data_IF_977469916471
#
_entry.id   IF_977469916471
#
_cell.length_a   1.000
_cell.length_b   1.000
_cell.length_c   1.000
_cell.angle_alpha   90.00
_cell.angle_beta   90.00
_cell.angle_gamma   90.00
#
_symmetry.space_group_name_H-M   'P 1'
#
loop_
_entity.id
_entity.type
_entity.pdbx_description
1 polymer ?
#
# COMPACT_ATOMS: atom_id res chain seq x y z
N UNK A 1 -0.23 7.31 17.70
CA UNK A 1 -1.66 7.76 17.97
C UNK A 1 -2.01 7.96 16.42
N UNK A 2 -2.55 7.06 15.67
CA UNK A 2 -2.45 6.77 13.91
C UNK A 2 -4.00 5.97 14.23
N UNK A 3 -5.01 6.45 14.02
CA UNK A 3 -6.38 5.42 13.90
C UNK A 3 -7.47 6.56 14.50
N UNK A 4 -8.05 6.34 13.53
CA UNK A 4 -9.60 6.98 13.20
C UNK A 4 -10.57 7.47 14.53
N UNK A 5 -10.68 8.69 14.51
CA UNK A 5 -11.61 8.70 16.10
C UNK A 5 -12.98 8.21 16.06
N UNK A 6 -13.11 7.13 17.20
CA UNK A 6 -13.96 6.16 17.27
C UNK A 6 -14.03 4.38 16.80
N UNK A 7 -13.05 4.44 15.51
CA UNK A 7 -13.14 3.19 15.28
C UNK A 7 -11.72 2.49 15.65
N UNK A 8 -11.78 1.24 15.62
CA UNK A 8 -11.04 0.25 16.03
C UNK A 8 -10.71 -0.51 15.04
N UNK A 9 -9.52 0.11 14.35
CA UNK A 9 -9.35 -0.22 13.09
C UNK A 9 -9.13 -1.64 12.65
N UNK A 10 -8.02 -2.18 13.77
CA UNK A 10 -7.68 -3.69 13.73
C UNK A 10 -8.99 -4.43 13.66
N UNK A 11 -9.85 -4.48 14.66
CA UNK A 11 -10.69 -5.20 15.09
C UNK A 11 -11.87 -5.10 13.84
N UNK A 12 -11.93 -4.00 12.97
CA UNK A 12 -12.97 -3.55 12.19
C UNK A 12 -12.31 -4.77 10.66
N UNK A 13 -11.06 -4.51 10.74
CA UNK A 13 -10.68 -5.28 9.80
C UNK A 13 -10.86 -7.07 10.08
N UNK A 14 -10.56 -7.56 11.27
CA UNK A 14 -11.10 -8.81 11.82
C UNK A 14 -12.33 -9.11 11.24
N UNK A 15 -13.43 -8.17 11.13
CA UNK A 15 -14.41 -8.27 11.32
C UNK A 15 -14.87 -8.17 10.10
N UNK A 16 -14.08 -7.37 9.43
CA UNK A 16 -14.71 -7.84 7.38
C UNK A 16 -14.24 -8.90 6.71
N UNK A 17 -13.07 -9.29 7.47
CA UNK A 17 -12.61 -10.53 6.79
C UNK A 17 -13.58 -11.77 7.34
N UNK A 18 -13.78 -11.34 8.57
CA UNK A 18 -14.95 -12.64 9.18
C UNK A 18 -16.69 -12.60 7.94
N UNK A 19 -16.91 -11.30 7.65
CA UNK A 19 -17.86 -11.65 6.89
C UNK A 19 -18.12 -11.54 5.86
N UNK A 20 -16.43 -11.51 5.08
CA UNK A 20 -16.05 -11.93 3.88
C UNK A 20 -16.25 -13.74 3.65
N UNK A 21 -15.89 -13.97 4.63
CA UNK A 21 -15.38 -15.60 5.28
C UNK A 21 -16.78 -16.12 5.32
N UNK A 22 -17.63 -15.65 5.51
CA UNK A 22 -19.28 -16.09 5.96
C UNK A 22 -19.90 -15.74 4.09
N UNK A 23 -19.51 -15.16 3.56
CA UNK A 23 -19.99 -14.42 2.25
C UNK A 23 -19.63 -15.80 1.47
N UNK A 24 -18.76 -16.39 1.59
CA UNK A 24 -17.88 -17.80 0.46
C UNK A 24 -16.95 -17.01 0.13
N UNK A 25 -16.32 -15.92 0.46
CA UNK A 25 -14.68 -15.33 -0.25
C UNK A 25 -13.60 -16.28 0.56
N UNK A 26 -12.47 -15.94 -0.16
CA UNK A 26 -11.56 -17.52 0.50
C UNK A 26 -10.83 -16.17 1.78
N UNK A 27 -11.29 -16.20 2.67
CA UNK A 27 -11.04 -15.53 3.94
C UNK A 27 -10.46 -16.77 5.03
N UNK A 28 -9.63 -16.21 6.24
CA UNK A 28 -9.42 -17.22 7.04
C UNK A 28 -9.56 -16.32 8.47
N UNK A 29 -8.73 -16.58 9.47
CA UNK A 29 -8.96 -15.74 11.10
C UNK A 29 -7.49 -14.65 10.19
N UNK A 30 -7.74 -13.63 11.05
CA UNK A 30 -6.56 -13.22 11.03
C UNK A 30 -6.01 -12.80 12.51
N UNK A 31 -4.91 -12.53 12.95
CA UNK A 31 -4.09 -12.96 14.17
C UNK A 31 -4.80 -11.40 15.11
N UNK A 32 -4.91 -11.43 16.61
CA UNK A 32 -5.53 -10.38 17.44
C UNK A 32 -5.19 -9.19 17.11
N UNK A 33 -6.13 -7.91 17.51
CA UNK A 33 -5.35 -6.91 17.23
C UNK A 33 -4.33 -6.12 17.12
N UNK A 34 -3.84 -6.55 18.32
CA UNK A 34 -2.22 -6.08 18.68
C UNK A 34 -1.03 -7.00 18.27
N UNK A 35 -1.40 -8.27 17.91
CA UNK A 35 -0.70 -9.07 16.70
C UNK A 35 -0.47 -8.52 15.88
N UNK A 36 -1.76 -8.07 14.96
CA UNK A 36 -2.11 -7.81 13.69
C UNK A 36 -1.33 -6.47 13.08
N UNK A 37 -1.49 -5.31 14.21
CA UNK A 37 -0.80 -4.26 14.32
C UNK A 37 0.60 -4.36 14.07
N UNK A 38 1.52 -5.64 15.00
CA UNK A 38 2.55 -5.75 15.32
C UNK A 38 3.05 -6.38 13.77
N UNK A 39 2.72 -7.40 13.39
CA UNK A 39 2.78 -7.36 11.98
C UNK A 39 3.13 -6.60 10.58
N UNK A 40 2.11 -5.71 11.23
CA UNK A 40 2.18 -5.09 10.03
C UNK A 40 3.06 -3.94 10.26
N UNK A 41 3.63 -3.32 11.61
CA UNK A 41 4.57 -2.19 11.86
C UNK A 41 6.39 -3.08 11.83
N UNK A 42 5.95 -4.18 11.84
CA UNK A 42 7.44 -4.84 12.56
C UNK A 42 7.50 -5.88 12.17
N UNK A 43 7.01 -6.80 11.44
CA UNK A 43 6.84 -7.92 11.00
C UNK A 43 7.25 -7.98 9.46
N UNK A 44 7.29 -8.82 8.87
CA UNK A 44 8.36 -9.61 7.57
C UNK A 44 7.81 -8.27 6.34
N UNK A 45 8.71 -7.64 5.64
CA UNK A 45 7.92 -6.85 4.85
C UNK A 45 7.78 -8.37 3.70
N UNK A 46 6.68 -9.01 3.32
CA UNK A 46 6.63 -9.65 2.38
C UNK A 46 5.53 -9.25 1.01
N UNK A 47 5.55 -8.36 0.76
CA UNK A 47 4.80 -7.23 -0.45
C UNK A 47 6.12 -6.67 -0.91
N UNK A 48 6.53 -7.18 -2.37
CA UNK A 48 7.49 -6.50 -2.97
C UNK A 48 7.03 -5.91 -4.19
N UNK A 49 7.80 -4.98 -4.74
CA UNK A 49 7.35 -4.11 -5.96
C UNK A 49 9.09 -4.09 -6.65
N UNK A 50 8.99 -4.70 -7.62
CA UNK A 50 10.85 -5.08 -8.32
C UNK A 50 11.04 -3.68 -9.13
N UNK A 51 12.58 -2.86 -8.18
CA UNK A 51 12.38 -1.59 -9.43
C UNK A 51 12.42 -1.78 -10.77
N UNK A 52 12.84 -2.64 -11.48
CA UNK A 52 12.34 -2.57 -12.83
C UNK A 52 11.32 -2.70 -13.19
N UNK A 53 10.03 -3.39 -12.28
CA UNK A 53 9.10 -3.00 -12.72
C UNK A 53 8.84 -1.62 -12.30
N UNK A 54 9.03 -1.43 -11.33
CA UNK A 54 8.54 0.10 -11.00
C UNK A 54 9.19 1.35 -12.23
N UNK A 55 10.05 0.95 -12.35
CA UNK A 55 11.11 1.94 -13.56
C UNK A 55 9.70 1.55 -14.64
N UNK A 56 9.91 0.42 -14.80
CA UNK A 56 9.20 0.09 -16.13
C UNK A 56 7.57 0.86 -16.28
N UNK A 57 6.86 0.94 -15.20
CA UNK A 57 5.90 1.68 -15.11
C UNK A 57 5.76 3.17 -15.00
N UNK A 58 6.79 4.14 -14.42
CA UNK A 58 7.51 5.09 -14.70
C UNK A 58 7.42 5.47 -15.62
N UNK A 59 8.47 5.13 -16.23
CA UNK A 59 8.53 5.15 -17.96
C UNK A 59 7.08 5.72 -18.87
N UNK A 60 6.35 5.04 -18.48
CA UNK A 60 4.52 5.60 -19.04
C UNK A 60 3.84 6.33 -18.71
N UNK A 61 4.12 7.03 -17.13
CA UNK A 61 4.11 8.65 -16.98
C UNK A 61 3.79 9.79 -17.77
N UNK A 62 3.52 10.69 -17.98
CA UNK A 62 3.83 11.79 -18.97
C UNK A 62 5.09 12.44 -18.07
N UNK A 63 6.24 13.32 -19.22
CA UNK A 63 7.27 13.58 -18.74
C UNK A 63 7.22 14.50 -17.51
N UNK A 64 6.20 15.53 -17.42
CA UNK A 64 6.01 16.42 -16.69
C UNK A 64 5.89 15.83 -15.11
N UNK A 65 5.08 14.87 -14.84
CA UNK A 65 5.09 14.17 -13.69
C UNK A 65 6.49 13.69 -13.49
N UNK A 66 7.06 12.65 -14.26
CA UNK A 66 8.09 11.87 -13.84
C UNK A 66 9.20 13.23 -13.01
N UNK A 67 9.20 14.02 -14.19
CA UNK A 67 9.98 15.55 -13.67
C UNK A 67 9.99 15.99 -12.11
N UNK A 68 8.44 16.28 -11.73
CA UNK A 68 8.24 16.58 -10.49
C UNK A 68 8.47 15.51 -9.26
N UNK A 69 8.35 14.39 -9.67
CA UNK A 69 8.99 13.20 -8.95
C UNK A 69 10.45 13.05 -8.51
N UNK A 70 11.10 13.48 -9.52
CA UNK A 70 12.32 13.57 -9.50
C UNK A 70 13.00 14.68 -9.12
N UNK A 71 12.54 15.73 -9.11
CA UNK A 71 12.80 17.14 -8.23
C UNK A 71 12.87 16.99 -7.31
N UNK A 72 11.40 16.48 -6.80
CA UNK A 72 10.69 16.39 -5.21
C UNK A 72 11.46 15.12 -4.43
N UNK A 73 11.67 13.96 -5.01
CA UNK A 73 12.03 12.62 -4.27
C UNK A 73 13.59 11.81 -4.08
N UNK A 74 14.02 12.21 -5.56
CA UNK A 74 15.35 11.87 -6.33
C UNK A 74 15.16 10.93 -6.93
N UNK A 75 16.00 10.25 -7.11
CA UNK A 75 16.04 8.67 -7.80
C UNK A 75 15.03 7.51 -7.11
N UNK A 76 14.46 6.37 -7.93
CA UNK A 76 13.39 5.70 -6.99
C UNK A 76 14.33 4.90 -6.52
N UNK A 77 15.42 5.00 -6.79
CA UNK A 77 16.65 3.73 -6.46
C UNK A 77 17.10 4.34 -4.80
N UNK A 78 17.06 5.89 -4.91
CA UNK A 78 17.41 6.02 -3.48
C UNK A 78 16.37 6.46 -2.16
N UNK A 79 15.26 5.43 -2.83
CA UNK A 79 14.11 5.66 -1.74
C UNK A 79 14.31 4.80 -0.32
N UNK A 80 14.25 5.44 0.30
CA UNK A 80 14.07 4.53 1.71
C UNK A 80 13.60 3.36 2.03
N UNK A 81 12.80 2.84 1.49
CA UNK A 81 11.89 1.65 1.08
C UNK A 81 12.19 0.37 0.07
N UNK A 82 13.45 1.04 -0.82
CA UNK A 82 14.48 -0.25 -1.30
C UNK A 82 14.81 -0.69 -0.46
N UNK A 83 14.83 -2.03 -0.62
CA UNK A 83 15.54 -3.35 -0.19
C UNK A 83 15.87 -4.77 -0.76
N UNK A 84 17.16 -4.85 -1.47
CA UNK A 84 17.37 -5.48 -2.45
C UNK A 84 16.79 -5.49 -3.51
N UNK A 85 16.98 -4.24 -4.08
CA UNK A 85 16.44 -4.23 -5.45
C UNK A 85 14.92 -4.20 -5.12
N UNK A 86 14.03 -4.15 -4.39
CA UNK A 86 12.15 -3.76 -4.28
C UNK A 86 12.00 -2.81 -3.18
N UNK A 87 10.95 -2.15 -3.96
CA UNK A 87 10.17 -1.60 -2.66
C UNK A 87 9.52 -2.94 -1.59
N UNK A 88 9.89 -2.80 -0.41
CA UNK A 88 9.18 -4.08 0.70
C UNK A 88 8.38 -2.87 1.29
N UNK A 89 6.65 -3.84 2.03
CA UNK A 89 5.77 -3.63 2.57
C UNK A 89 5.22 -4.99 3.29
N UNK A 90 4.63 -4.07 4.20
CA UNK A 90 4.16 -4.84 5.07
C UNK A 90 2.81 -5.59 5.12
N UNK A 91 2.64 -7.32 5.24
CA UNK A 91 1.28 -7.47 4.54
C UNK A 91 1.21 -9.15 5.62
N UNK A 92 -0.33 -8.94 5.83
CA UNK A 92 -1.06 -10.35 6.71
C UNK A 92 -2.16 -10.51 6.00
N UNK A 93 -1.94 -11.88 5.35
CA UNK A 93 -3.15 -12.54 5.07
C UNK A 93 -3.93 -13.55 5.51
N UNK A 94 -5.21 -13.46 5.64
CA UNK A 94 -5.95 -14.01 6.00
C UNK A 94 -5.60 -15.63 5.88
N UNK A 95 -6.05 -16.59 6.48
CA UNK A 95 -5.56 -17.67 6.55
C UNK A 95 -4.90 -18.95 7.97
N UNK A 96 -5.58 -20.00 7.51
CA UNK A 96 -5.01 -20.86 8.60
C UNK A 96 -3.68 -21.46 8.60
N UNK A 97 -3.06 -21.25 7.27
CA UNK A 97 -1.74 -21.86 7.08
C UNK A 97 -0.94 -20.44 7.19
N UNK A 98 0.33 -19.94 8.07
CA UNK A 98 1.17 -19.12 8.67
C UNK A 98 2.48 -19.88 8.10
N UNK A 99 2.46 -21.01 7.28
CA UNK A 99 3.95 -21.29 6.47
C UNK A 99 4.20 -19.98 5.38
N UNK A 100 4.94 -20.05 5.33
CA UNK A 100 6.37 -18.99 4.79
C UNK A 100 5.59 -19.68 3.17
N UNK A 101 4.97 -18.81 2.14
CA UNK A 101 5.06 -19.16 1.13
C UNK A 101 5.96 -19.88 0.50
N UNK A 102 6.49 -20.88 -0.17
CA UNK A 102 7.24 -21.83 -0.84
C UNK A 102 7.91 -20.22 -1.93
N UNK A 103 9.48 -19.73 -1.56
CA UNK A 103 10.27 -19.06 -2.04
C UNK A 103 9.63 -18.34 -2.87
N UNK A 104 8.69 -17.17 -2.46
CA UNK A 104 7.96 -16.63 -3.49
C UNK A 104 8.93 -16.09 -4.54
N UNK A 105 8.74 -16.49 -5.59
CA UNK A 105 9.14 -15.63 -6.92
C UNK A 105 9.11 -14.20 -7.09
N UNK A 106 9.54 -13.44 -7.44
CA UNK A 106 9.94 -12.10 -7.47
C UNK A 106 8.29 -11.65 -8.39
N UNK A 107 7.35 -11.18 -7.87
CA UNK A 107 6.30 -10.57 -7.85
C UNK A 107 4.95 -11.73 -7.71
N UNK A 108 4.94 -13.12 -7.42
CA UNK A 108 4.17 -13.61 -7.15
C UNK A 108 3.09 -13.81 -6.08
N UNK A 109 2.18 -13.21 -5.53
CA UNK A 109 1.62 -13.53 -4.41
C UNK A 109 0.87 -15.13 -4.25
N UNK A 110 1.66 -15.37 -3.49
CA UNK A 110 0.97 -17.73 -3.60
C UNK A 110 -0.18 -17.95 -2.90
N UNK A 111 -0.78 -18.78 -3.38
CA UNK A 111 -2.06 -18.98 -3.54
C UNK A 111 -3.20 -19.38 -2.09
N UNK A 112 -2.05 -18.66 -0.72
CA UNK A 112 -2.85 -18.83 0.32
C UNK A 112 -3.81 -17.49 0.66
N UNK A 113 -4.59 -17.43 1.02
CA UNK A 113 -5.58 -16.33 1.42
C UNK A 113 -5.69 -15.49 0.47
N UNK A 114 -6.69 -14.84 -0.04
CA UNK A 114 -7.04 -14.16 -1.32
C UNK A 114 -7.55 -12.76 -0.43
N UNK A 115 -7.67 -12.37 1.01
CA UNK A 115 -7.69 -11.02 1.80
C UNK A 115 -6.61 -11.40 2.39
N UNK A 116 -5.66 -10.23 1.92
CA UNK A 116 -4.47 -9.26 2.66
C UNK A 116 -4.48 -7.38 3.31
N UNK A 117 -4.16 -7.50 4.70
CA UNK A 117 -4.27 -6.40 5.27
C UNK A 117 -2.98 -5.64 4.93
N UNK A 118 -2.50 -4.35 4.69
CA UNK A 118 -1.64 -3.72 4.84
C UNK A 118 -1.32 -2.68 5.17
N UNK A 119 -0.43 -1.70 5.57
CA UNK A 119 -0.27 -0.84 6.36
C UNK A 119 -0.17 0.49 4.72
N UNK A 120 -0.98 1.32 4.90
CA UNK A 120 -0.70 2.04 3.36
C UNK A 120 0.74 2.72 3.96
N UNK A 121 1.85 2.88 2.81
CA UNK A 121 2.90 4.00 3.27
C UNK A 121 2.55 5.27 3.13
N UNK A 122 3.96 5.77 4.09
CA UNK A 122 3.18 7.49 4.03
C UNK A 122 3.12 8.12 2.57
N UNK A 123 2.46 9.06 2.07
CA UNK A 123 2.45 9.56 0.59
C UNK A 123 3.56 10.63 0.82
N UNK A 124 3.66 10.97 1.77
CA UNK A 124 5.46 12.22 2.02
C UNK A 124 6.04 11.41 3.18
N UNK A 125 7.60 12.17 2.54
CA UNK A 125 8.58 12.53 3.64
C UNK A 125 8.60 13.59 4.83
N UNK A 126 7.34 13.96 5.52
CA UNK A 126 7.36 14.91 6.75
C UNK A 126 7.26 14.55 7.68
N UNK A 127 8.93 15.06 8.87
CA UNK A 127 8.44 14.69 10.28
C UNK A 127 7.74 16.02 11.16
N UNK A 128 7.17 16.84 9.79
CA UNK A 128 6.17 17.64 10.38
C UNK A 128 4.90 17.28 9.64
N UNK A 129 4.21 16.36 10.41
CA UNK A 129 2.80 16.25 10.46
C UNK A 129 1.48 16.82 10.49
N UNK A 130 2.13 18.32 9.84
CA UNK A 130 0.75 19.68 9.67
C UNK A 130 1.07 19.90 8.41
N UNK A 131 2.45 19.85 7.72
CA UNK A 131 2.75 20.95 6.61
C UNK A 131 1.91 19.85 5.00
N UNK A 132 2.84 18.96 5.01
CA UNK A 132 2.47 17.82 3.64
C UNK A 132 1.35 17.07 3.88
N UNK A 133 0.74 16.79 4.92
CA UNK A 133 -0.78 16.09 5.00
C UNK A 133 -1.61 17.28 4.30
N UNK A 134 -1.39 18.20 4.30
CA UNK A 134 -2.87 19.39 3.90
C UNK A 134 -2.17 19.55 2.30
N UNK A 135 -1.25 19.81 1.48
CA UNK A 135 -0.98 20.26 0.13
C UNK A 135 -1.06 19.15 -0.57
N UNK A 136 -1.97 19.88 -1.41
CA UNK A 136 -3.14 19.16 -3.07
C UNK A 136 -1.58 18.81 -3.74
N UNK A 137 -0.55 19.88 -3.94
CA UNK A 137 0.52 19.79 -5.12
C UNK A 137 1.44 18.91 -4.60
N UNK A 138 2.19 19.10 -3.44
CA UNK A 138 2.93 17.59 -3.18
C UNK A 138 2.44 16.29 -4.05
N UNK A 139 3.65 15.88 -4.78
CA UNK A 139 3.17 14.69 -5.34
C UNK A 139 4.16 13.15 -3.94
N UNK A 140 3.01 12.27 -4.40
CA UNK A 140 3.40 10.86 -3.97
C UNK A 140 4.84 10.34 -3.54
N UNK A 141 5.50 9.90 -2.67
CA UNK A 141 6.38 9.35 -3.06
C UNK A 141 6.87 8.19 -3.43
N UNK A 142 7.92 7.32 -4.10
CA UNK A 142 8.22 6.87 -5.33
C UNK A 142 7.79 5.14 -4.34
N UNK A 143 7.61 5.07 -3.34
CA UNK A 143 7.24 4.16 -1.96
C UNK A 143 5.54 3.80 -2.32
N UNK A 144 5.06 5.07 -2.54
CA UNK A 144 3.60 5.43 -2.72
C UNK A 144 3.10 4.91 -3.79
N UNK A 145 3.86 5.29 -4.57
CA UNK A 145 3.63 4.47 -6.25
C UNK A 145 3.88 3.38 -6.69
N UNK A 146 4.60 2.61 -5.63
CA UNK A 146 4.89 1.54 -5.61
C UNK A 146 4.27 0.26 -5.43
N UNK A 147 3.21 1.11 -4.20
CA UNK A 147 2.71 0.12 -3.37
C UNK A 147 1.24 0.03 -3.88
N UNK A 148 0.85 1.26 -4.80
CA UNK A 148 -0.28 1.22 -5.28
C UNK A 148 -0.49 0.69 -6.58
N UNK A 149 0.87 0.39 -7.51
CA UNK A 149 1.41 -0.31 -8.69
C UNK A 149 1.03 -1.80 -8.36
N UNK A 150 1.64 -1.94 -7.32
CA UNK A 150 1.96 -3.50 -7.06
C UNK A 150 0.27 -3.74 -6.41
N UNK A 151 -0.51 -3.05 -5.64
CA UNK A 151 -1.73 -3.73 -5.50
C UNK A 151 -2.70 -3.88 -6.97
N UNK A 152 -2.37 -2.57 -7.74
CA UNK A 152 -3.50 -2.68 -8.85
C UNK A 152 -2.89 -3.85 -10.41
N UNK A 153 -1.93 -4.50 -9.84
CA UNK A 153 -1.41 -5.67 -10.63
C UNK A 153 -2.20 -7.14 -10.01
N UNK A 154 -1.88 -6.96 -8.41
CA UNK A 154 -2.21 -8.25 -7.84
C UNK A 154 -3.46 -8.31 -7.34
N UNK A 155 -4.32 -7.52 -6.91
CA UNK A 155 -5.69 -8.00 -6.47
C UNK A 155 -6.96 -7.19 -6.94
N UNK A 156 -7.93 -8.05 -7.16
CA UNK A 156 -8.97 -7.52 -7.64
C UNK A 156 -10.16 -6.29 -7.28
N UNK A 157 -9.85 -5.82 -5.69
CA UNK A 157 -10.55 -5.01 -4.91
C UNK A 157 -9.75 -4.59 -3.82
N UNK A 158 -9.95 -3.22 -3.43
CA UNK A 158 -8.94 -2.30 -2.99
C UNK A 158 -10.22 -1.74 -1.52
N UNK A 159 -10.08 -2.22 -0.32
CA UNK A 159 -10.98 -1.79 0.76
C UNK A 159 -9.94 -0.63 1.54
N UNK A 160 -10.45 0.52 1.93
CA UNK A 160 -9.75 1.25 2.79
C UNK A 160 -10.20 1.58 3.62
N UNK A 161 -9.78 1.68 5.18
CA UNK A 161 -10.28 1.24 6.80
C UNK A 161 -9.59 2.77 7.24
N UNK A 162 -10.47 3.28 7.73
CA UNK A 162 -10.01 4.28 8.37
C UNK A 162 -10.79 5.88 7.91
N UNK A 163 -11.08 7.03 8.38
CA UNK A 163 -11.40 8.33 8.42
C UNK A 163 -11.03 8.99 7.33
N UNK A 164 -9.60 8.68 6.98
CA UNK A 164 -9.09 9.45 5.78
C UNK A 164 -7.74 8.34 5.29
N UNK A 165 -8.13 8.45 4.06
CA UNK A 165 -7.38 7.13 2.87
C UNK A 165 -6.43 8.79 2.67
N UNK A 166 -5.55 8.42 2.61
CA UNK A 166 -4.61 9.47 1.73
C UNK A 166 -4.42 9.40 0.19
N UNK A 167 -4.90 8.58 -0.38
CA UNK A 167 -5.42 8.22 -1.67
C UNK A 167 -6.80 9.60 -2.46
N UNK A 168 -7.77 9.76 -1.05
CA UNK A 168 -8.93 10.95 -1.44
C UNK A 168 -8.02 11.97 -1.42
N UNK A 169 -6.84 12.45 -1.57
CA UNK A 169 -6.27 13.47 -1.19
C UNK A 169 -4.88 13.85 -2.46
N UNK A 170 -5.06 13.10 -3.16
CA UNK A 170 -4.01 13.17 -4.05
C UNK A 170 -4.09 14.64 -5.14
N UNK A 171 -3.01 14.91 -5.65
CA UNK A 171 -2.97 16.03 -6.68
C UNK A 171 -3.85 15.72 -7.94
N UNK A 172 -4.96 15.86 -8.20
CA UNK A 172 -5.70 15.12 -9.18
C UNK A 172 -7.12 15.72 -9.16
N UNK A 173 -8.20 15.87 -10.25
CA UNK A 173 -10.08 15.81 -9.62
C UNK A 173 -10.14 14.80 -9.14
N UNK A 174 -11.12 15.24 -7.81
CA UNK A 174 -11.90 14.17 -7.22
C UNK A 174 -12.85 13.19 -7.74
N UNK A 175 -12.82 13.59 -8.86
CA UNK A 175 -13.67 12.66 -10.04
C UNK A 175 -13.37 12.70 -11.72
N UNK A 176 -13.04 11.90 -12.20
CA UNK A 176 -12.83 11.41 -13.70
C UNK A 176 -11.45 12.38 -13.58
N UNK A 177 -10.64 11.17 -13.25
CA UNK A 177 -9.26 11.51 -13.13
C UNK A 177 -8.83 11.58 -14.99
N UNK A 178 -7.93 12.31 -14.93
CA UNK A 178 -6.93 12.69 -16.23
C UNK A 178 -5.77 11.82 -16.75
N UNK A 179 -5.03 11.29 -17.47
CA UNK A 179 -3.73 10.62 -17.17
C UNK A 179 -2.13 11.88 -16.04
N UNK A 180 -2.69 12.78 -15.77
CA UNK A 180 -1.91 13.68 -14.48
C UNK A 180 -2.18 13.50 -13.68
N UNK A 181 -3.42 12.83 -12.94
CA UNK A 181 -3.98 12.71 -12.26
C UNK A 181 -3.42 11.80 -10.64
N UNK A 182 -2.79 11.92 -10.26
CA UNK A 182 -2.55 10.45 -9.00
C UNK A 182 -3.44 10.21 -8.20
N UNK A 183 -3.77 9.03 -7.90
CA UNK A 183 -3.11 8.22 -8.65
C UNK A 183 -4.63 7.49 -9.88
N UNK A 184 -3.88 7.35 -11.27
CA UNK A 184 -4.51 7.11 -11.96
C UNK A 184 -3.80 5.76 -12.41
#
# INVERSE_FOLDING_TARGET
>A
RTGALGLDTPESARAIVSDLADAGYAGGSLPEAAALMHALTDGVQGFAVSLADYRGWLATLPETSRQVLTERWGAPDADPAIRDGSFRFGIVRSGHDTSPPPSAGEGELGAAGRIAIFLQPDRGRSDDRKAGYHDPDEPPTHAYLAFHLGLRRNFDALVHLGTHGTTEWLPGKAVALSPGCWPA
#
